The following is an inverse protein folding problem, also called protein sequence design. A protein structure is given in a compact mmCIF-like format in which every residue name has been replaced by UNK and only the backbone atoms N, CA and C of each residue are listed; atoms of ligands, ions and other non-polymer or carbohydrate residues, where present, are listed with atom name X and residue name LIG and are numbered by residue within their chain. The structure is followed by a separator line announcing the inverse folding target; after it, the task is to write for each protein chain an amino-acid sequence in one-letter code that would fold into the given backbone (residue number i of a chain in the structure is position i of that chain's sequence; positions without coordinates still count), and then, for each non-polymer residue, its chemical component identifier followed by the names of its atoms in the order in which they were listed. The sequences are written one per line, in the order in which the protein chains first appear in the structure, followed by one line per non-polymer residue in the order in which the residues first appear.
data_IF_005326339692
#
_entry.id   IF_005326339692
#
_cell.length_a   1.000
_cell.length_b   1.000
_cell.length_c   1.000
_cell.angle_alpha   90.00
_cell.angle_beta   90.00
_cell.angle_gamma   90.00
#
_symmetry.space_group_name_H-M   'P 1'
#
loop_
_entity.id
_entity.type
_entity.pdbx_description
1 polymer ?
#
# COMPACT_ATOMS: atom_id res chain seq x y z
N UNK A 1 -15.39 -17.96 -51.63
CA UNK A 1 -15.44 -18.32 -50.19
C UNK A 1 -14.39 -18.16 -49.62
N UNK A 2 -14.29 -17.07 -48.49
CA UNK A 2 -13.25 -16.82 -47.53
C UNK A 2 -13.70 -17.40 -46.23
N UNK A 3 -12.40 -18.03 -45.90
CA UNK A 3 -12.38 -18.79 -44.52
C UNK A 3 -11.69 -19.51 -44.07
N UNK A 4 -10.39 -19.29 -43.90
CA UNK A 4 -9.38 -20.22 -43.72
C UNK A 4 -8.16 -19.63 -42.67
N UNK A 5 -8.38 -18.17 -42.02
CA UNK A 5 -7.74 -17.53 -42.02
C UNK A 5 -7.81 -16.89 -40.12
N UNK A 6 -8.81 -17.76 -39.62
CA UNK A 6 -9.09 -17.49 -38.07
C UNK A 6 -8.17 -18.16 -37.00
N UNK A 7 -7.56 -19.15 -37.11
CA UNK A 7 -7.02 -20.34 -36.01
C UNK A 7 -5.50 -20.10 -35.70
N UNK A 8 -4.70 -19.04 -36.37
CA UNK A 8 -3.09 -19.07 -35.93
C UNK A 8 -2.62 -17.96 -34.63
N UNK A 9 -4.20 -16.75 -35.06
CA UNK A 9 -3.74 -15.75 -34.13
C UNK A 9 -4.24 -15.83 -32.77
N UNK A 10 -4.89 -17.34 -32.66
CA UNK A 10 -5.89 -17.26 -30.94
C UNK A 10 -4.75 -18.07 -30.36
N UNK A 11 -3.30 -19.00 -30.74
CA UNK A 11 -2.77 -19.71 -29.96
C UNK A 11 -1.09 -18.87 -29.36
N UNK A 12 -1.24 -17.38 -29.55
CA UNK A 12 0.16 -16.95 -29.09
C UNK A 12 -0.66 -15.58 -28.35
N UNK A 13 -1.56 -15.62 -28.07
CA UNK A 13 -1.67 -14.47 -27.04
C UNK A 13 -1.87 -15.31 -25.29
N UNK A 14 -1.66 -16.25 -24.94
CA UNK A 14 -1.77 -16.93 -23.97
C UNK A 14 -0.19 -17.26 -23.24
N UNK A 15 0.79 -16.55 -23.35
CA UNK A 15 2.20 -16.83 -22.85
C UNK A 15 2.93 -15.77 -22.50
N UNK A 16 1.75 -14.58 -22.16
CA UNK A 16 2.59 -13.44 -21.87
C UNK A 16 2.07 -12.96 -20.33
N UNK A 17 0.97 -13.51 -19.91
CA UNK A 17 0.40 -13.04 -18.81
C UNK A 17 0.56 -14.09 -17.31
N UNK A 18 2.26 -14.09 -17.31
CA UNK A 18 2.43 -14.53 -15.59
C UNK A 18 2.92 -12.98 -15.41
N UNK A 19 1.84 -12.05 -15.02
CA UNK A 19 2.09 -11.31 -14.44
C UNK A 19 2.13 -11.77 -13.33
N UNK A 20 3.08 -11.48 -12.58
CA UNK A 20 2.97 -11.59 -10.81
C UNK A 20 1.96 -10.40 -10.20
N UNK A 21 1.11 -11.19 -9.95
CA UNK A 21 -0.48 -10.22 -9.21
C UNK A 21 0.65 -10.67 -8.26
N UNK A 22 1.52 -9.74 -7.85
CA UNK A 22 1.89 -8.68 -6.57
C UNK A 22 0.29 -8.44 -6.06
N UNK A 23 -0.31 -8.80 -5.48
CA UNK A 23 -1.63 -7.90 -5.62
C UNK A 23 -1.52 -6.76 -4.45
N UNK A 24 -1.31 -5.63 -5.77
CA UNK A 24 -1.18 -4.14 -4.66
C UNK A 24 -2.35 -3.91 -4.06
N UNK A 25 -2.87 -4.95 -2.94
CA UNK A 25 -3.79 -4.89 -2.34
C UNK A 25 -4.25 -3.38 -1.57
N UNK A 26 -4.54 -2.32 -2.12
CA UNK A 26 -4.81 -1.29 -1.60
C UNK A 26 -4.20 -0.16 -0.65
N UNK A 27 -2.63 -0.47 -0.53
CA UNK A 27 -1.67 -0.16 0.87
C UNK A 27 -0.92 0.76 0.60
N UNK A 28 -1.22 1.55 -0.23
CA UNK A 28 -0.15 2.66 -0.58
C UNK A 28 -0.78 4.23 0.70
N UNK A 29 0.89 4.51 0.87
CA UNK A 29 0.64 6.03 2.28
C UNK A 29 0.19 6.82 1.11
N UNK A 30 -1.23 7.85 1.48
CA UNK A 30 -1.65 8.81 0.85
C UNK A 30 -1.50 10.31 1.37
N UNK A 31 -0.12 10.91 0.60
CA UNK A 31 0.10 12.08 1.04
C UNK A 31 -1.55 12.77 1.67
N UNK A 32 -1.23 14.13 2.82
CA UNK A 32 -2.09 14.32 3.39
C UNK A 32 -1.70 15.91 2.67
N UNK A 33 -3.49 16.47 2.14
CA UNK A 33 -3.06 17.92 1.17
C UNK A 33 -2.52 18.83 1.61
N UNK A 34 -2.83 19.51 3.29
CA UNK A 34 -1.84 20.08 3.80
C UNK A 34 -0.52 20.06 4.47
N UNK A 35 0.25 18.99 4.11
CA UNK A 35 1.35 18.65 4.81
C UNK A 35 2.06 17.59 4.37
N UNK A 36 3.21 17.79 3.76
CA UNK A 36 4.19 17.29 2.82
C UNK A 36 4.40 16.16 3.17
N UNK A 37 4.62 16.40 4.48
CA UNK A 37 5.93 15.49 5.66
C UNK A 37 4.56 14.07 5.99
N UNK A 38 3.14 14.96 5.68
CA UNK A 38 2.53 13.45 6.42
C UNK A 38 1.92 12.57 5.39
N UNK A 39 1.11 11.28 5.70
CA UNK A 39 0.33 10.44 5.15
C UNK A 39 -0.24 9.61 5.50
N UNK A 40 -1.68 9.42 4.98
CA UNK A 40 -2.32 8.43 5.96
C UNK A 40 -2.37 6.98 4.98
N UNK A 41 -2.89 5.90 6.22
CA UNK A 41 -2.61 4.90 5.68
C UNK A 41 -3.76 3.82 6.09
N UNK A 42 -4.66 2.97 5.59
CA UNK A 42 -6.09 2.43 5.80
C UNK A 42 -5.31 1.11 5.77
N UNK A 43 -5.25 0.31 7.00
CA UNK A 43 -5.12 -0.63 7.41
C UNK A 43 -6.11 -1.55 7.71
N UNK A 44 -6.93 -2.16 6.50
CA UNK A 44 -7.65 -3.34 6.67
C UNK A 44 -7.69 -4.45 7.68
N UNK A 45 -8.39 -4.09 8.84
CA UNK A 45 -8.15 -5.88 9.94
C UNK A 45 -9.96 -6.61 9.96
N UNK A 46 -9.39 -7.88 9.47
CA UNK A 46 -10.64 -8.64 9.38
C UNK A 46 -11.40 -8.59 10.59
N UNK A 47 -12.50 -8.37 11.00
CA UNK A 47 -13.48 -7.70 11.97
C UNK A 47 -13.48 -7.51 13.24
N UNK A 48 -12.23 -8.78 13.99
CA UNK A 48 -12.09 -8.71 15.26
C UNK A 48 -10.24 -8.92 15.95
N UNK A 49 -9.44 -8.53 14.26
CA UNK A 49 -8.32 -8.05 14.51
C UNK A 49 -8.20 -6.38 14.81
N UNK A 50 -8.03 -6.10 16.36
CA UNK A 50 -7.95 -5.08 17.02
C UNK A 50 -6.67 -4.20 16.72
N UNK A 51 -6.49 -2.80 16.93
CA UNK A 51 -5.60 -1.53 16.96
C UNK A 51 -4.26 -2.24 16.85
N UNK A 52 -4.07 -3.20 17.63
CA UNK A 52 -2.82 -4.21 17.80
C UNK A 52 -1.94 -4.94 16.20
N UNK A 53 -2.82 -6.11 15.68
CA UNK A 53 -2.67 -6.27 14.77
C UNK A 53 -1.96 -5.35 13.66
N UNK A 54 -3.18 -4.26 13.77
CA UNK A 54 -2.89 -2.72 12.71
C UNK A 54 -1.63 -2.16 13.36
N UNK A 55 -1.24 -2.21 14.34
CA UNK A 55 0.15 -1.16 14.54
C UNK A 55 1.14 -2.19 14.18
N UNK A 56 1.38 -3.01 14.21
CA UNK A 56 2.16 -4.19 14.21
C UNK A 56 2.64 -4.00 13.15
N UNK A 57 1.30 -4.61 12.07
CA UNK A 57 1.43 -4.55 10.73
C UNK A 57 2.23 -3.26 10.12
N UNK A 58 1.63 -1.90 10.83
CA UNK A 58 1.76 -0.53 9.97
C UNK A 58 3.76 -0.47 10.63
N UNK A 59 4.43 -0.66 11.79
CA UNK A 59 5.51 -0.47 12.18
C UNK A 59 6.62 -1.55 11.80
N UNK A 60 6.07 -2.96 11.60
CA UNK A 60 7.03 -3.85 11.03
C UNK A 60 6.95 -3.81 9.79
N UNK A 61 6.15 -4.28 9.27
CA UNK A 61 6.06 -3.91 7.54
C UNK A 61 5.92 -2.56 6.74
N UNK A 62 4.87 -1.97 7.01
CA UNK A 62 4.39 -0.74 5.99
C UNK A 62 5.25 0.52 5.99
N UNK A 63 5.58 1.01 7.34
CA UNK A 63 6.33 2.10 7.58
C UNK A 63 7.97 1.73 6.92
N UNK A 64 8.73 0.17 7.11
CA UNK A 64 10.28 0.21 6.38
C UNK A 64 10.20 -0.20 5.27
N UNK A 65 9.04 -0.71 4.19
CA UNK A 65 8.80 -0.30 3.01
C UNK A 65 8.79 0.77 2.13
N UNK A 66 8.25 1.46 3.38
CA UNK A 66 8.25 3.07 2.95
C UNK A 66 9.49 3.85 3.05
N UNK A 67 9.91 3.72 4.32
CA UNK A 67 11.87 4.39 4.25
C UNK A 67 12.27 3.59 3.31
N UNK A 68 12.25 2.41 2.97
CA UNK A 68 13.52 1.66 1.61
C UNK A 68 12.94 2.61 0.41
N UNK A 69 11.90 2.83 0.38
CA UNK A 69 11.71 3.95 -1.00
C UNK A 69 11.53 4.84 -1.06
N UNK A 70 11.77 5.72 -0.10
CA UNK A 70 12.08 7.07 0.70
C UNK A 70 13.07 7.46 1.13
N UNK A 71 14.75 7.33 0.94
CA UNK A 71 15.19 7.56 1.50
C UNK A 71 15.78 9.02 2.01
N UNK A 72 14.98 10.08 1.99
CA UNK A 72 14.96 11.58 2.46
C UNK A 72 14.80 11.41 3.83
N UNK A 73 13.94 10.33 4.50
CA UNK A 73 13.22 9.93 5.92
C UNK A 73 14.02 9.17 6.67
N UNK A 74 14.19 9.56 7.36
CA UNK A 74 14.68 8.65 8.90
C UNK A 74 14.42 8.68 10.11
N UNK A 75 13.04 9.18 10.15
CA UNK A 75 12.62 8.72 11.54
C UNK A 75 10.80 8.99 10.85
N UNK A 76 9.68 8.57 12.17
CA UNK A 76 8.68 8.76 11.67
C UNK A 76 8.35 8.99 12.83
N UNK A 77 6.83 9.68 13.42
CA UNK A 77 5.91 9.64 14.05
C UNK A 77 4.01 9.36 14.06
N UNK A 78 3.62 8.46 14.57
CA UNK A 78 2.56 8.02 14.14
C UNK A 78 1.44 9.54 15.00
N UNK A 79 0.90 10.10 14.46
CA UNK A 79 -0.13 11.29 14.44
C UNK A 79 -1.14 11.04 15.06
N UNK A 80 -1.97 9.95 14.36
CA UNK A 80 -3.47 9.64 15.21
C UNK A 80 -3.75 8.06 14.61
N UNK A 81 -4.75 7.24 15.16
CA UNK A 81 -4.99 5.95 14.71
C UNK A 81 -6.59 6.23 15.06
N UNK A 82 -7.20 5.94 13.94
CA UNK A 82 -8.99 6.04 13.98
C UNK A 82 -9.36 4.41 13.51
N UNK A 83 -9.93 3.44 14.21
CA UNK A 83 -11.05 2.65 13.37
C UNK A 83 -12.03 2.86 12.89
N UNK A 84 -12.48 2.09 12.17
CA UNK A 84 -13.26 2.33 11.26
C UNK A 84 -14.34 0.67 11.69
N UNK A 85 -15.16 0.40 11.57
CA UNK A 85 -15.88 -0.70 11.56
C UNK A 85 -16.66 -0.69 10.80
N UNK A 86 -16.83 -0.60 9.62
CA UNK A 86 -17.24 -0.69 8.28
C UNK A 86 -16.25 0.21 7.07
N UNK A 87 -15.59 -0.27 6.04
CA UNK A 87 -14.89 -1.98 6.20
C UNK A 87 -13.98 -1.98 7.35
N UNK A 88 -14.11 -3.14 8.09
CA UNK A 88 -13.51 -3.34 9.45
C UNK A 88 -11.69 -2.89 9.12
N UNK A 89 -11.52 -1.87 9.93
CA UNK A 89 -9.63 -1.41 9.74
C UNK A 89 -9.43 0.06 10.11
N UNK A 90 -7.80 0.20 10.59
CA UNK A 90 -7.48 1.43 11.20
C UNK A 90 -7.31 1.98 10.65
N UNK A 91 -7.44 3.86 10.27
CA UNK A 91 -6.78 4.41 10.03
C UNK A 91 -5.53 5.17 10.98
N UNK A 92 -4.65 5.21 9.65
CA UNK A 92 -3.56 6.14 10.37
C UNK A 92 -3.01 7.21 9.99
N UNK A 93 -2.35 8.08 10.84
CA UNK A 93 -1.74 9.55 9.64
C UNK A 93 -0.47 9.51 10.88
N UNK A 94 0.24 9.50 9.72
CA UNK A 94 1.72 9.10 9.93
C UNK A 94 2.96 10.37 9.21
N UNK A 95 3.34 11.25 10.36
CA UNK A 95 4.31 12.05 9.89
C UNK A 95 6.01 11.23 10.13
N UNK A 96 6.42 11.80 8.75
CA UNK A 96 7.99 11.22 8.60
C UNK A 96 8.94 12.17 8.50
N UNK A 97 10.01 12.07 9.01
CA UNK A 97 10.65 13.39 9.40
C UNK A 97 12.60 13.07 8.94
N UNK A 98 12.82 14.12 7.83
CA UNK A 98 13.81 14.00 7.18
C UNK A 98 14.88 14.35 8.12
N UNK A 99 16.07 13.52 7.92
CA UNK A 99 17.70 13.84 9.20
C UNK A 99 17.87 15.80 9.07
N UNK A 100 17.40 16.46 9.79
CA UNK A 100 17.84 17.21 9.97
C UNK A 100 19.15 17.52 10.77
N UNK A 101 20.20 17.25 10.20
CA UNK A 101 21.43 17.26 10.25
C UNK A 101 21.58 18.52 10.01
N UNK A 102 21.14 19.75 11.44
CA UNK A 102 22.20 21.25 11.20
C UNK A 102 23.55 21.08 10.99
#
# INVERSE_FOLDING_TARGET
MLKTTKYIVLAFILTAVVGCTTATYGRQFKPVEENKDQYTLVISTGGLAGYGVATERLEEKEIPAFLEQHPEYKSYKILSKRFRLVPSGVTFVVEFYRDQRS
#
